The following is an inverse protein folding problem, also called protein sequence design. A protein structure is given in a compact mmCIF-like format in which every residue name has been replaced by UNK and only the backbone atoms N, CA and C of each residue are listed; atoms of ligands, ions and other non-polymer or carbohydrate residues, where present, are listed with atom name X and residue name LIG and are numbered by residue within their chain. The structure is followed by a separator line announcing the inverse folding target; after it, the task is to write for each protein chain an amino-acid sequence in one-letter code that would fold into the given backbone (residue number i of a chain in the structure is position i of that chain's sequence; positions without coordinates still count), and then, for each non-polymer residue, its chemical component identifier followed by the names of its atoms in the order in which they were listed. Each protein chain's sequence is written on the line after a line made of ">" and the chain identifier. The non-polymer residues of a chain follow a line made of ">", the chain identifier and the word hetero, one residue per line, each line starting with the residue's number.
data_IF_918327087588
#
_entry.id   IF_918327087588
#
_cell.length_a   1.000
_cell.length_b   1.000
_cell.length_c   1.000
_cell.angle_alpha   90.00
_cell.angle_beta   90.00
_cell.angle_gamma   90.00
#
_symmetry.space_group_name_H-M   'P 1'
#
loop_
_entity.id
_entity.type
_entity.pdbx_description
1 polymer ?
#
# COMPACT_ATOMS: atom_id res chain seq x y z
N UNK A 1 -1.04 19.02 16.98
CA UNK A 1 -1.88 19.23 15.08
C UNK A 1 -1.27 18.55 14.18
N UNK A 2 -2.43 17.61 13.69
CA UNK A 2 -1.91 16.72 12.21
C UNK A 2 -0.85 17.87 11.04
N UNK A 3 0.07 17.02 11.37
CA UNK A 3 0.62 17.85 9.84
C UNK A 3 -0.34 17.58 8.29
N UNK A 4 0.47 18.62 7.41
CA UNK A 4 -0.65 17.90 5.97
C UNK A 4 -0.58 16.76 5.55
N UNK A 5 0.86 15.89 5.74
CA UNK A 5 1.31 14.94 5.73
C UNK A 5 0.93 14.29 5.98
N UNK A 6 0.16 13.39 7.41
CA UNK A 6 -0.59 12.89 8.40
C UNK A 6 -1.99 13.17 7.47
N UNK A 7 -2.52 13.58 7.35
CA UNK A 7 -3.81 13.87 6.23
C UNK A 7 -3.96 13.52 5.08
N UNK A 8 -2.68 13.83 4.24
CA UNK A 8 -2.77 13.06 2.99
C UNK A 8 -2.39 11.31 2.85
N UNK A 9 -1.65 10.94 4.20
CA UNK A 9 -1.60 9.65 4.68
C UNK A 9 -2.84 8.78 4.47
N UNK A 10 -3.15 8.90 5.64
CA UNK A 10 -4.73 8.56 6.07
C UNK A 10 -5.43 8.52 4.73
N UNK A 11 -5.54 9.58 3.91
CA UNK A 11 -6.87 9.19 2.78
C UNK A 11 -5.91 8.68 1.66
N UNK A 12 -4.49 8.46 1.19
CA UNK A 12 -3.93 7.40 0.81
C UNK A 12 -4.12 5.77 1.13
N UNK A 13 -3.60 5.52 2.61
CA UNK A 13 -4.05 4.41 3.23
C UNK A 13 -5.41 3.66 3.21
N UNK A 14 -6.61 4.73 3.13
CA UNK A 14 -8.40 4.51 2.76
C UNK A 14 -7.57 3.91 1.30
N UNK A 15 -7.45 4.91 0.52
CA UNK A 15 -7.37 4.68 -0.78
C UNK A 15 -6.41 3.32 -1.49
N UNK A 16 -5.39 3.11 -0.70
CA UNK A 16 -4.99 2.08 -0.94
C UNK A 16 -5.28 0.40 -0.81
N UNK A 17 -5.70 0.72 0.58
CA UNK A 17 -5.70 -0.78 1.05
C UNK A 17 -7.45 -1.05 1.08
N UNK A 18 -8.49 -0.74 0.72
CA UNK A 18 -9.90 -0.70 0.31
C UNK A 18 -9.80 -1.31 -0.69
N UNK A 19 -9.20 -1.26 -2.30
CA UNK A 19 -9.12 -2.13 -3.32
C UNK A 19 -8.04 -3.33 -3.25
N UNK A 20 -7.50 -2.91 -1.81
CA UNK A 20 -6.36 -4.33 -1.84
C UNK A 20 -6.82 -5.83 -1.35
N UNK A 21 -7.97 -5.14 -0.25
CA UNK A 21 -8.75 -6.37 0.37
C UNK A 21 -10.06 -6.37 -0.30
N UNK A 22 -10.15 -6.26 -1.74
CA UNK A 22 -10.93 -6.70 -2.32
C UNK A 22 -10.84 -7.98 -3.32
N UNK A 23 -11.54 -8.46 -4.35
CA UNK A 23 -11.59 -9.89 -5.10
C UNK A 23 -10.82 -9.16 -6.03
N UNK A 24 -11.54 -8.37 -7.04
CA UNK A 24 -10.32 -7.47 -7.43
C UNK A 24 -9.52 -6.50 -6.94
N UNK A 25 -8.83 -6.44 -7.81
CA UNK A 25 -7.55 -5.35 -7.20
C UNK A 25 -6.86 -4.49 -8.08
N UNK A 26 -7.63 -4.55 -9.61
CA UNK A 26 -7.30 -4.08 -10.68
C UNK A 26 -7.30 -2.65 -10.21
N UNK A 27 -7.24 -1.55 -9.65
CA UNK A 27 -7.83 -0.50 -9.38
C UNK A 27 -6.26 -0.13 -8.86
N UNK A 28 -5.40 -1.16 -8.03
CA UNK A 28 -4.14 -0.54 -7.86
C UNK A 28 -3.23 -0.31 -8.92
N UNK A 29 -3.83 -0.76 -10.19
CA UNK A 29 -2.67 -0.56 -10.96
C UNK A 29 -2.30 0.87 -11.31
N UNK A 30 -3.11 1.64 -11.11
CA UNK A 30 -3.04 2.97 -11.36
C UNK A 30 -1.53 3.45 -10.80
N UNK A 31 -1.56 3.56 -9.53
CA UNK A 31 -0.65 3.56 -8.30
C UNK A 31 0.83 3.15 -8.18
N UNK A 32 0.83 2.42 -9.52
CA UNK A 32 1.92 2.25 -9.99
C UNK A 32 2.25 2.61 -11.22
N UNK A 33 3.59 2.74 -11.44
CA UNK A 33 4.83 2.71 -12.73
C UNK A 33 5.51 2.00 -12.84
N UNK A 34 6.16 1.87 -13.54
CA UNK A 34 7.26 1.14 -14.39
C UNK A 34 8.17 1.41 -13.79
N UNK A 35 8.68 2.38 -12.50
CA UNK A 35 10.15 2.30 -11.80
C UNK A 35 9.63 2.10 -10.25
N UNK A 36 8.03 1.83 -9.73
CA UNK A 36 7.81 0.91 -8.47
C UNK A 36 8.38 0.07 -8.61
N UNK A 37 8.50 -0.32 -6.82
CA UNK A 37 9.21 -1.59 -6.44
C UNK A 37 8.38 -1.98 -5.65
N UNK A 38 8.07 -3.08 -5.08
CA UNK A 38 7.50 -3.50 -3.75
C UNK A 38 8.29 -4.84 -3.42
N UNK A 39 8.66 -4.80 -2.46
CA UNK A 39 9.22 -6.18 -1.48
C UNK A 39 8.32 -6.43 -0.83
N UNK A 40 8.55 -8.00 -0.49
CA UNK A 40 7.21 -8.64 0.04
C UNK A 40 7.89 -10.33 0.33
N UNK A 41 8.18 -10.10 1.62
CA UNK A 41 9.09 -11.73 2.62
C UNK A 41 10.31 -11.37 1.86
N UNK A 42 11.42 -10.79 1.39
CA UNK A 42 12.64 -11.13 1.36
C UNK A 42 12.71 -11.02 -0.48
N UNK A 43 11.44 -11.35 -0.98
CA UNK A 43 11.54 -11.03 -2.19
C UNK A 43 11.09 -9.62 -3.08
N UNK A 44 11.90 -9.26 -4.18
CA UNK A 44 11.69 -7.96 -4.69
C UNK A 44 11.06 -7.74 -5.79
N UNK A 45 10.04 -6.63 -6.31
CA UNK A 45 9.16 -6.65 -7.53
C UNK A 45 9.15 -5.47 -8.52
N UNK A 46 9.85 -5.00 -9.86
CA UNK A 46 9.82 -4.20 -9.86
C UNK A 46 9.00 -3.77 -11.19
N UNK A 47 8.41 -2.43 -11.13
CA UNK A 47 7.58 -2.52 -12.01
C UNK A 47 5.71 -2.62 -11.85
N UNK A 48 4.88 -1.88 -12.57
CA UNK A 48 3.39 -2.40 -12.31
C UNK A 48 2.63 -3.63 -12.47
N UNK A 49 3.66 -4.53 -13.63
CA UNK A 49 2.95 -5.61 -13.86
C UNK A 49 3.36 -6.79 -12.45
N UNK A 50 4.57 -6.93 -12.39
CA UNK A 50 4.76 -7.50 -11.67
C UNK A 50 4.48 -7.48 -9.81
N UNK A 51 3.93 -6.04 -9.73
CA UNK A 51 3.71 -5.77 -8.62
C UNK A 51 2.24 -6.19 -8.37
N UNK A 52 1.62 -5.53 -9.58
CA UNK A 52 0.07 -6.25 -9.49
C UNK A 52 0.41 -8.39 -9.44
N UNK A 53 0.76 -8.76 -10.52
CA UNK A 53 0.73 -9.81 -10.01
C UNK A 53 0.84 -10.70 -8.54
N UNK A 54 2.18 -10.01 -8.09
CA UNK A 54 2.19 -10.27 -6.58
C UNK A 54 1.06 -10.14 -5.35
N UNK A 55 0.44 -8.40 -5.86
CA UNK A 55 -0.92 -8.07 -4.67
C UNK A 55 -2.09 -9.20 -5.20
N UNK A 56 -2.54 -9.58 -6.61
CA UNK A 56 -3.71 -10.59 -7.12
C UNK A 56 -2.92 -12.20 -5.84
N UNK A 57 -1.86 -12.22 -5.47
CA UNK A 57 -1.77 -13.54 -5.39
C UNK A 57 -1.83 -13.74 -3.38
N UNK A 58 -2.10 -12.46 -3.08
CA UNK A 58 -2.23 -12.59 -1.67
C UNK A 58 -3.12 -12.99 -1.14
N UNK A 59 -3.03 -14.03 -0.28
CA UNK A 59 -4.63 -14.42 -0.35
C UNK A 59 -5.22 -13.79 1.80
N UNK A 60 -4.56 -12.85 1.67
CA UNK A 60 -5.43 -12.37 3.55
C UNK A 60 -6.06 -10.93 3.38
N UNK A 61 -6.67 -10.33 4.13
CA UNK A 61 -7.14 -8.94 4.24
C UNK A 61 -6.59 -8.32 5.31
N UNK A 62 -6.13 -7.28 4.98
CA UNK A 62 -5.74 -5.87 5.91
C UNK A 62 -6.16 -5.33 6.66
N UNK A 63 -6.28 -5.18 8.26
CA UNK A 63 -6.51 -4.18 8.64
C UNK A 63 -5.76 -3.36 9.40
N UNK A 64 -6.15 -2.27 8.97
CA UNK A 64 -5.24 -1.02 9.54
C UNK A 64 -5.21 -0.79 11.03
N UNK A 65 -4.07 -0.50 11.60
CA UNK A 65 -4.29 -0.55 12.70
C UNK A 65 -3.19 0.92 13.30
N UNK A 66 -2.37 1.36 13.00
CA UNK A 66 -1.46 2.69 12.87
C UNK A 66 -1.17 3.35 11.71
N UNK A 67 -0.91 4.31 11.13
CA UNK A 67 -0.44 5.34 10.17
C UNK A 67 -0.23 6.44 10.66
N UNK A 68 1.30 6.48 10.48
CA UNK A 68 2.06 7.54 10.97
C UNK A 68 3.07 7.93 9.53
N UNK A 69 3.07 9.01 8.95
CA UNK A 69 3.44 9.67 8.33
C UNK A 69 4.81 10.86 8.61
N UNK A 70 5.98 10.93 7.91
CA UNK A 70 6.81 11.69 7.63
C UNK A 70 7.14 12.20 6.40
N UNK A 71 7.65 13.35 6.53
CA UNK A 71 7.95 14.61 5.41
C UNK A 71 9.56 13.58 4.70
N UNK A 72 9.31 13.61 3.34
CA UNK A 72 10.62 12.94 2.50
C UNK A 72 10.73 13.81 1.70
N UNK A 73 12.17 13.49 0.72
CA UNK A 73 12.98 14.96 -0.48
C UNK A 73 11.77 15.00 -1.34
N UNK A 74 12.38 16.26 -1.99
CA UNK A 74 11.04 16.46 -3.27
C UNK A 74 9.85 16.78 -2.91
N UNK A 75 9.20 16.77 -1.70
CA UNK A 75 7.87 16.89 -1.54
C UNK A 75 7.00 15.67 -1.15
N UNK A 76 7.84 14.24 -1.37
CA UNK A 76 7.22 12.87 -0.99
C UNK A 76 6.75 13.12 0.99
N UNK A 77 5.69 12.26 0.84
CA UNK A 77 5.74 11.75 2.44
C UNK A 77 6.29 10.13 2.39
N UNK A 78 6.86 9.42 3.38
CA UNK A 78 6.75 8.66 3.72
C UNK A 78 5.79 7.91 4.18
N UNK A 79 5.04 6.62 3.99
CA UNK A 79 3.68 6.53 4.91
C UNK A 79 4.00 4.78 5.46
N UNK A 80 3.94 5.01 7.22
CA UNK A 80 3.94 3.70 7.76
C UNK A 80 2.70 2.92 8.33
N UNK A 81 2.30 2.26 7.89
CA UNK A 81 1.70 1.57 8.51
C UNK A 81 1.63 0.16 8.66
N UNK A 82 1.13 0.29 9.90
CA UNK A 82 0.91 -1.28 11.25
C UNK A 82 -0.53 -1.65 10.94
N UNK A 83 -0.25 -3.00 10.94
CA UNK A 83 -2.10 -4.04 10.91
C UNK A 83 -1.79 -5.11 11.03
N UNK A 84 -2.86 -6.23 11.05
CA UNK A 84 -3.19 -7.60 10.92
C UNK A 84 -3.33 -7.92 9.78
N UNK A 85 -3.04 -8.85 9.19
CA UNK A 85 -3.68 -9.74 8.54
C UNK A 85 -4.07 -10.74 8.95
N UNK A 86 -4.87 -10.51 8.12
CA UNK A 86 -5.96 -11.83 8.59
C UNK A 86 -6.48 -12.76 6.94
N UNK A 87 -6.34 -14.56 7.62
CA UNK A 87 -6.82 -15.26 6.78
C UNK A 87 -8.35 -15.47 7.05
N UNK A 88 -8.89 -15.39 6.03
CA UNK A 88 -10.35 -16.54 6.08
C UNK A 88 -10.07 -17.71 6.05
N UNK A 89 -10.27 -18.64 6.90
CA UNK A 89 -10.70 -20.23 6.94
C UNK A 89 -11.52 -20.52 5.46
#
# INVERSE_FOLDING_TARGET
>A
MATNEQQIAQAFVQHYFHPLNQKDKGQLAMLYTERSLLTFEGESFAGRDAIMTKLKSIPFQTRIVTVDAQPAEGGAVMVFVTGNAMVSE
#
